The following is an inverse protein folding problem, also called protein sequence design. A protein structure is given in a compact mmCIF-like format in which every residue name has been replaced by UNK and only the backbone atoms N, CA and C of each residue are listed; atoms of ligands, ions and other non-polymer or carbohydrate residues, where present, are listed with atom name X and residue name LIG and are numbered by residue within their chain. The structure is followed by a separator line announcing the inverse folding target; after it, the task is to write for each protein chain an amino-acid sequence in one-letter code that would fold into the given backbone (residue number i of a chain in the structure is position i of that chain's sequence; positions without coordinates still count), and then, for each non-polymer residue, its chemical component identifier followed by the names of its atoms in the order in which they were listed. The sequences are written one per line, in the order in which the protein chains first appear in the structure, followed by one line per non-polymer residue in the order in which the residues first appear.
data_IF_989325679202
#
_entry.id   IF_989325679202
#
_cell.length_a   1.000
_cell.length_b   1.000
_cell.length_c   1.000
_cell.angle_alpha   90.00
_cell.angle_beta   90.00
_cell.angle_gamma   90.00
#
_symmetry.space_group_name_H-M   'P 1'
#
loop_
_entity.id
_entity.type
_entity.pdbx_description
1 polymer ?
#
# COMPACT_ATOMS: atom_id res chain seq x y z
N UNK A 1 0.18 -18.42 1.16
CA UNK A 1 -0.79 -19.64 0.43
C UNK A 1 -0.55 -19.35 -0.76
N UNK A 2 0.00 -20.17 -1.76
CA UNK A 2 -0.33 -20.15 -2.94
C UNK A 2 -1.67 -20.86 -3.11
N UNK A 3 -2.61 -20.32 -3.65
CA UNK A 3 -4.11 -21.24 -3.94
C UNK A 3 -3.81 -21.53 -5.76
N UNK A 4 -4.21 -22.97 -5.49
CA UNK A 4 -4.23 -23.61 -6.54
C UNK A 4 -5.53 -23.17 -7.34
N UNK A 5 -4.94 -21.93 -8.44
CA UNK A 5 -5.82 -21.18 -9.07
C UNK A 5 -6.37 -21.68 -10.13
N UNK A 6 -6.48 -22.92 -10.93
CA UNK A 6 -7.25 -23.64 -11.94
C UNK A 6 -6.90 -25.20 -11.70
N UNK A 7 -8.15 -25.75 -11.57
CA UNK A 7 -8.51 -27.26 -11.25
C UNK A 7 -8.62 -28.00 -12.18
N UNK A 8 -8.18 -29.20 -12.77
CA UNK A 8 -8.88 -29.51 -14.27
C UNK A 8 -9.63 -30.72 -13.87
N UNK A 9 -11.01 -30.94 -14.79
CA UNK A 9 -11.83 -32.21 -14.10
C UNK A 9 -11.97 -32.75 -15.51
N UNK A 10 -12.20 -33.96 -15.18
CA UNK A 10 -12.04 -34.58 -14.51
C UNK A 10 -10.74 -34.81 -13.71
N UNK A 11 -10.52 -34.90 -12.22
CA UNK A 11 -9.20 -35.12 -12.06
C UNK A 11 -8.67 -36.49 -11.79
N UNK A 12 -9.96 -37.46 -11.97
CA UNK A 12 -9.06 -39.19 -11.87
C UNK A 12 -10.05 -39.42 -13.08
N UNK A 13 -9.31 -40.56 -13.75
CA UNK A 13 -9.51 -41.18 -15.41
C UNK A 13 -10.31 -42.19 -14.96
N UNK A 14 -10.04 -43.41 -13.87
CA UNK A 14 -10.54 -44.31 -13.93
C UNK A 14 -10.30 -45.07 -12.48
N UNK A 15 -11.21 -44.48 -11.69
CA UNK A 15 -11.37 -44.42 -10.62
C UNK A 15 -12.82 -45.27 -10.13
N UNK A 16 -13.62 -45.36 -11.01
CA UNK A 16 -15.36 -45.73 -10.93
C UNK A 16 -14.98 -47.08 -11.37
N UNK A 17 -16.04 -47.82 -10.48
CA UNK A 17 -16.49 -49.30 -10.48
C UNK A 17 -17.24 -49.56 -11.62
N UNK A 18 -16.77 -50.42 -12.27
CA UNK A 18 -17.76 -51.22 -14.30
C UNK A 18 -18.65 -51.66 -13.14
N UNK A 19 -19.89 -51.15 -14.49
CA UNK A 19 -21.23 -51.54 -13.81
C UNK A 19 -21.32 -53.00 -14.39
N UNK A 20 -22.24 -53.89 -13.38
CA UNK A 20 -22.47 -55.04 -13.38
C UNK A 20 -23.21 -55.23 -14.78
N UNK A 21 -22.94 -56.58 -15.39
CA UNK A 21 -23.64 -57.07 -16.49
C UNK A 21 -23.08 -56.71 -18.08
N UNK A 22 -21.61 -56.03 -17.92
CA UNK A 22 -20.96 -55.79 -19.23
C UNK A 22 -20.34 -57.15 -19.29
N UNK A 23 -20.46 -57.84 -20.82
CA UNK A 23 -19.96 -58.52 -21.78
C UNK A 23 -18.20 -58.11 -21.65
N UNK A 24 -17.29 -57.04 -21.94
CA UNK A 24 -16.42 -56.58 -21.89
C UNK A 24 -15.94 -55.42 -20.92
N UNK A 25 -15.10 -56.15 -19.61
CA UNK A 25 -15.40 -54.72 -18.72
C UNK A 25 -13.78 -53.80 -19.11
N UNK A 26 -13.04 -54.62 -19.99
CA UNK A 26 -11.59 -53.67 -20.08
C UNK A 26 -12.36 -53.08 -21.21
N UNK A 27 -12.70 -53.05 -21.99
CA UNK A 27 -13.43 -52.22 -22.96
C UNK A 27 -14.29 -50.81 -22.68
N UNK A 28 -15.39 -51.24 -21.41
CA UNK A 28 -15.62 -50.40 -20.75
C UNK A 28 -14.37 -49.26 -20.26
N UNK A 29 -13.94 -49.66 -19.40
CA UNK A 29 -12.90 -49.06 -18.26
C UNK A 29 -12.05 -48.08 -19.30
N UNK A 30 -11.41 -48.61 -20.90
CA UNK A 30 -10.31 -47.77 -21.83
C UNK A 30 -11.57 -46.57 -22.48
N UNK A 31 -12.66 -47.37 -22.68
CA UNK A 31 -13.81 -46.20 -23.35
C UNK A 31 -14.23 -44.75 -22.27
N UNK A 32 -14.56 -45.23 -20.90
CA UNK A 32 -14.47 -44.62 -19.87
C UNK A 32 -13.43 -43.47 -19.72
N UNK A 33 -12.41 -44.35 -19.90
CA UNK A 33 -10.84 -43.75 -19.57
C UNK A 33 -10.68 -42.39 -20.72
N UNK A 34 -10.86 -42.56 -21.99
CA UNK A 34 -10.61 -42.02 -22.99
C UNK A 34 -11.68 -40.84 -23.30
N UNK A 35 -13.20 -41.08 -22.51
CA UNK A 35 -14.49 -39.98 -22.30
C UNK A 35 -14.13 -39.12 -21.55
N UNK A 36 -13.06 -39.81 -20.22
CA UNK A 36 -12.44 -39.12 -18.82
C UNK A 36 -11.36 -37.76 -19.13
N UNK A 37 -10.83 -38.16 -20.73
CA UNK A 37 -9.63 -38.06 -21.10
C UNK A 37 -10.36 -36.86 -22.04
N UNK A 38 -10.90 -36.43 -23.33
CA UNK A 38 -11.65 -35.43 -23.78
C UNK A 38 -12.35 -34.42 -22.66
N UNK A 39 -12.45 -34.98 -21.91
CA UNK A 39 -13.26 -34.12 -20.67
C UNK A 39 -12.47 -33.11 -20.28
N UNK A 40 -10.96 -34.00 -19.52
CA UNK A 40 -9.93 -32.96 -19.08
C UNK A 40 -9.38 -32.02 -20.19
N UNK A 41 -8.99 -32.56 -21.29
CA UNK A 41 -8.45 -31.64 -22.29
C UNK A 41 -9.90 -30.60 -22.43
N UNK A 42 -11.36 -30.32 -22.93
CA UNK A 42 -12.50 -29.67 -22.81
C UNK A 42 -11.64 -28.68 -21.20
N UNK A 43 -11.41 -29.29 -20.45
CA UNK A 43 -11.41 -28.07 -18.92
C UNK A 43 -10.09 -27.32 -19.19
N UNK A 44 -9.31 -27.81 -19.90
CA UNK A 44 -7.90 -27.37 -20.16
C UNK A 44 -7.85 -26.53 -21.11
N UNK A 45 -8.66 -26.78 -21.84
CA UNK A 45 -9.04 -25.71 -22.98
C UNK A 45 -9.48 -24.62 -22.53
N UNK A 46 -10.67 -24.89 -21.47
CA UNK A 46 -11.24 -23.40 -21.09
C UNK A 46 -10.13 -22.61 -20.41
N UNK A 47 -9.53 -23.08 -19.74
CA UNK A 47 -8.27 -23.09 -19.04
C UNK A 47 -7.47 -21.79 -19.57
N UNK A 48 -7.02 -22.49 -20.68
CA UNK A 48 -6.17 -21.68 -21.92
C UNK A 48 -6.59 -20.57 -22.26
N UNK A 49 -7.96 -20.41 -22.89
CA UNK A 49 -8.96 -19.05 -22.96
C UNK A 49 -8.65 -18.10 -21.95
N UNK A 50 -9.50 -18.83 -20.74
CA UNK A 50 -9.46 -17.52 -19.74
C UNK A 50 -7.85 -16.79 -19.24
N UNK A 51 -6.61 -17.84 -19.23
CA UNK A 51 -5.18 -16.84 -19.42
C UNK A 51 -4.75 -16.12 -20.64
N UNK A 52 -5.11 -16.42 -21.88
CA UNK A 52 -4.74 -15.75 -22.97
C UNK A 52 -6.03 -14.66 -22.90
N UNK A 53 -7.56 -14.76 -22.40
CA UNK A 53 -8.18 -13.63 -22.96
C UNK A 53 -7.99 -12.69 -21.21
N UNK A 54 -7.26 -13.15 -20.45
CA UNK A 54 -6.83 -11.68 -19.21
C UNK A 54 -5.36 -10.88 -19.85
N UNK A 55 -4.66 -12.25 -20.42
CA UNK A 55 -3.51 -11.12 -21.30
C UNK A 55 -3.87 -10.00 -22.23
N UNK A 56 -4.83 -10.92 -22.91
CA UNK A 56 -5.22 -10.21 -23.78
C UNK A 56 -5.39 -9.00 -23.74
N UNK A 57 -6.55 -8.59 -22.55
CA UNK A 57 -7.40 -7.56 -22.24
C UNK A 57 -6.61 -6.51 -21.61
N UNK A 58 -5.16 -7.18 -21.07
CA UNK A 58 -4.40 -6.44 -20.28
C UNK A 58 -3.23 -5.54 -21.38
N UNK A 59 -3.39 -6.41 -22.48
CA UNK A 59 -2.54 -5.36 -23.63
C UNK A 59 -2.67 -4.91 -24.46
N UNK A 60 -4.54 -4.98 -24.59
CA UNK A 60 -5.17 -4.24 -25.37
C UNK A 60 -5.56 -3.01 -24.46
N UNK A 61 -5.07 -2.88 -23.15
CA UNK A 61 -5.07 -1.46 -22.33
C UNK A 61 -3.87 -0.94 -22.43
N UNK A 62 -3.05 -1.87 -22.56
CA UNK A 62 -1.83 -1.00 -22.55
C UNK A 62 -1.77 -0.61 -23.61
N UNK A 63 -2.16 -1.07 -24.83
CA UNK A 63 -2.00 -0.02 -26.24
C UNK A 63 -2.67 1.38 -26.42
N UNK A 64 -4.04 0.62 -26.02
CA UNK A 64 -4.94 2.27 -26.04
C UNK A 64 -3.99 3.22 -25.06
N UNK A 65 -3.20 2.73 -23.86
CA UNK A 65 -2.69 4.15 -23.10
C UNK A 65 -1.67 4.78 -24.02
N UNK A 66 -0.88 3.22 -24.80
CA UNK A 66 0.13 3.81 -25.59
C UNK A 66 -0.13 4.51 -26.71
N UNK A 67 -1.12 4.19 -27.46
CA UNK A 67 -1.61 5.12 -28.64
C UNK A 67 -2.02 6.91 -27.87
N UNK A 68 -2.35 6.74 -27.28
CA UNK A 68 -2.79 8.10 -26.60
C UNK A 68 -1.68 8.71 -26.19
N UNK A 69 -0.50 7.88 -25.42
CA UNK A 69 0.94 8.53 -25.01
C UNK A 69 1.67 9.21 -26.52
N UNK A 70 1.68 8.49 -27.98
CA UNK A 70 2.30 8.51 -29.34
C UNK A 70 1.11 9.81 -29.27
N UNK A 71 0.37 10.14 -29.28
CA UNK A 71 -0.63 11.01 -29.99
C UNK A 71 0.16 11.97 -29.18
N UNK A 72 -0.07 12.49 -27.86
CA UNK A 72 0.49 13.60 -26.74
C UNK A 72 1.89 13.62 -27.02
N UNK A 73 2.87 12.77 -26.95
CA UNK A 73 4.67 12.79 -27.65
C UNK A 73 4.61 14.06 -28.94
N UNK A 74 3.47 13.23 -30.13
CA UNK A 74 3.56 13.87 -31.85
C UNK A 74 3.11 15.26 -31.75
N UNK A 75 2.23 15.59 -30.68
CA UNK A 75 1.89 17.10 -30.46
C UNK A 75 2.73 18.21 -29.59
N UNK A 76 3.42 17.13 -28.89
CA UNK A 76 4.42 18.21 -28.43
C UNK A 76 5.61 17.96 -29.03
N UNK A 77 6.04 17.56 -29.51
CA UNK A 77 7.37 17.46 -30.24
C UNK A 77 6.94 18.27 -31.16
N UNK A 78 6.25 19.03 -31.98
CA UNK A 78 5.87 20.28 -32.68
C UNK A 78 5.61 21.31 -31.84
N UNK A 79 5.49 21.13 -31.14
CA UNK A 79 5.28 22.42 -29.85
C UNK A 79 6.79 22.79 -29.58
N UNK A 80 7.69 21.78 -29.15
CA UNK A 80 9.12 21.80 -28.73
C UNK A 80 9.58 22.68 -29.84
N UNK A 81 9.54 22.11 -31.27
CA UNK A 81 10.52 22.87 -32.23
C UNK A 81 9.72 24.17 -32.67
N UNK A 82 8.60 24.31 -32.22
CA UNK A 82 8.14 25.69 -32.98
C UNK A 82 8.63 26.80 -31.60
N UNK A 83 8.99 26.55 -30.61
CA UNK A 83 9.30 27.23 -29.41
C UNK A 83 10.63 28.52 -29.52
N UNK A 84 10.54 29.85 -29.75
CA UNK A 84 11.42 31.02 -30.05
C UNK A 84 11.90 31.20 -28.39
N UNK A 85 12.97 31.04 -27.53
CA UNK A 85 13.33 31.72 -26.71
C UNK A 85 13.48 33.04 -26.51
N UNK A 86 13.83 33.55 -27.48
CA UNK A 86 14.10 34.76 -27.49
C UNK A 86 13.09 35.73 -27.55
N UNK A 87 12.27 35.23 -28.07
CA UNK A 87 10.59 36.19 -27.70
C UNK A 87 9.99 35.88 -26.13
N UNK A 88 10.46 34.24 -25.66
CA UNK A 88 9.55 33.90 -24.47
C UNK A 88 10.04 34.77 -23.13
N UNK A 89 9.20 35.54 -23.22
CA UNK A 89 9.32 36.30 -21.34
C UNK A 89 9.09 35.43 -20.30
N UNK A 90 10.06 35.06 -19.10
CA UNK A 90 9.42 35.03 -17.89
C UNK A 90 8.86 35.84 -16.76
N UNK A 91 7.58 35.32 -17.29
CA UNK A 91 6.70 36.35 -16.20
C UNK A 91 6.70 35.92 -14.88
N UNK A 92 6.86 36.78 -14.18
CA UNK A 92 6.82 36.83 -12.08
C UNK A 92 5.12 36.86 -11.63
N UNK A 93 3.93 36.85 -12.42
CA UNK A 93 2.91 37.27 -12.05
C UNK A 93 2.70 35.60 -12.45
N UNK A 94 3.07 34.48 -13.52
CA UNK A 94 2.39 33.08 -13.07
C UNK A 94 2.79 32.66 -11.79
N UNK A 95 3.87 33.06 -10.75
CA UNK A 95 4.25 32.49 -9.64
C UNK A 95 3.21 32.85 -8.73
N UNK A 96 2.83 33.73 -8.14
CA UNK A 96 1.11 34.08 -7.66
C UNK A 96 0.41 33.64 -8.06
N UNK A 97 -0.12 33.29 -9.29
CA UNK A 97 -1.55 33.89 -9.81
C UNK A 97 -1.63 32.27 -11.09
N UNK A 98 -0.61 31.30 -11.08
CA UNK A 98 -0.73 30.06 -11.51
C UNK A 98 -0.65 29.22 -10.68
N UNK A 99 -1.49 28.11 -10.04
CA UNK A 99 -1.30 26.87 -9.15
C UNK A 99 0.09 25.93 -9.90
N UNK A 100 1.06 25.93 -8.92
CA UNK A 100 2.27 24.92 -9.69
C UNK A 100 2.14 23.75 -10.20
N UNK A 101 2.36 23.14 -11.00
CA UNK A 101 2.57 21.87 -11.21
C UNK A 101 2.36 20.47 -10.36
N UNK A 102 1.25 19.21 -10.62
CA UNK A 102 1.30 18.23 -9.92
C UNK A 102 1.30 17.62 -10.59
N UNK A 103 2.38 16.13 -10.20
CA UNK A 103 2.31 15.05 -10.49
C UNK A 103 1.09 13.94 -10.17
N UNK A 104 0.63 12.93 -10.59
CA UNK A 104 -0.25 12.15 -9.95
C UNK A 104 0.57 11.34 -8.88
N UNK A 105 -0.38 11.28 -7.93
CA UNK A 105 -0.22 10.60 -6.62
C UNK A 105 -1.62 9.51 -6.27
N UNK A 106 -1.67 8.75 -7.19
CA UNK A 106 -2.57 7.57 -6.95
C UNK A 106 -1.83 6.49 -6.35
N UNK A 107 -2.90 5.94 -5.57
CA UNK A 107 -1.95 4.48 -4.75
C UNK A 107 -2.81 3.61 -4.94
N UNK A 108 -2.55 2.39 -4.84
CA UNK A 108 -3.49 1.39 -4.90
C UNK A 108 -3.95 0.81 -3.75
N UNK A 109 -4.88 0.48 -3.18
CA UNK A 109 -5.52 -0.06 -1.64
C UNK A 109 -6.38 -1.12 -2.13
N UNK A 110 -6.66 -1.75 -1.32
CA UNK A 110 -7.74 -2.74 -1.16
C UNK A 110 -7.57 -3.69 -2.25
N UNK A 111 -6.64 -4.45 -2.90
CA UNK A 111 -5.82 -5.09 -3.89
C UNK A 111 -6.14 -6.65 -3.49
N UNK A 112 -7.16 -6.66 -2.72
CA UNK A 112 -7.95 -8.30 -2.16
C UNK A 112 -9.45 -7.94 -2.30
N UNK A 113 -9.92 -7.27 -2.61
CA UNK A 113 -11.23 -6.80 -3.00
C UNK A 113 -12.04 -8.19 -3.82
N UNK A 114 -13.32 -7.69 -3.47
CA UNK A 114 -14.52 -9.18 -4.79
C UNK A 114 -14.15 -8.58 -5.98
N UNK A 115 -14.00 -7.34 -6.43
CA UNK A 115 -13.73 -7.03 -7.91
C UNK A 115 -12.18 -7.20 -8.23
N UNK A 116 -11.55 -7.31 -7.34
CA UNK A 116 -10.00 -7.93 -7.76
C UNK A 116 -9.94 -9.32 -7.98
N UNK A 117 -10.35 -10.47 -7.54
CA UNK A 117 -11.09 -11.47 -7.71
C UNK A 117 -10.83 -12.43 -9.28
N UNK A 118 -9.86 -12.99 -9.34
CA UNK A 118 -9.95 -14.09 -10.37
C UNK A 118 -10.79 -14.59 -10.86
N UNK A 119 -11.28 -14.98 -12.25
CA UNK A 119 -12.21 -15.38 -12.99
C UNK A 119 -12.73 -17.09 -12.12
N UNK A 120 -11.34 -17.67 -12.27
CA UNK A 120 -10.84 -19.14 -11.46
C UNK A 120 -11.47 -19.18 -10.13
N UNK A 121 -10.80 -18.05 -9.12
CA UNK A 121 -11.22 -18.20 -7.82
C UNK A 121 -12.90 -18.32 -7.70
N UNK A 122 -13.44 -17.09 -8.87
CA UNK A 122 -14.89 -16.70 -8.02
C UNK A 122 -15.55 -18.00 -8.81
N UNK A 123 -15.25 -18.99 -9.50
CA UNK A 123 -15.92 -20.17 -9.63
C UNK A 123 -16.04 -20.97 -8.86
N UNK A 124 -14.55 -21.10 -8.03
CA UNK A 124 -14.40 -21.87 -7.14
C UNK A 124 -15.69 -21.55 -5.65
N UNK A 125 -15.24 -20.34 -5.48
CA UNK A 125 -16.11 -19.78 -4.73
C UNK A 125 -17.73 -19.97 -5.01
N UNK A 126 -18.33 -19.87 -6.21
CA UNK A 126 -19.96 -20.19 -6.75
C UNK A 126 -19.81 -21.02 -6.63
N UNK A 127 -19.25 -22.34 -6.52
CA UNK A 127 -19.21 -24.38 -6.55
C UNK A 127 -19.44 -24.43 -5.33
N UNK A 128 -18.92 -23.32 -4.03
CA UNK A 128 -18.55 -23.69 -2.62
C UNK A 128 -20.12 -23.70 -1.91
N UNK A 129 -20.34 -24.13 -0.93
CA UNK A 129 -21.84 -24.26 0.09
C UNK A 129 -21.68 -22.77 0.43
N UNK A 130 -23.20 -22.32 0.03
CA UNK A 130 -23.38 -21.23 0.66
C UNK A 130 -23.57 -20.91 1.90
N UNK A 131 -23.53 -20.10 2.54
CA UNK A 131 -24.51 -19.79 4.26
C UNK A 131 -25.78 -20.02 4.23
N UNK A 132 -25.79 -20.46 5.57
CA UNK A 132 -27.43 -20.17 5.82
C UNK A 132 -28.07 -19.02 5.46
N UNK A 133 -29.53 -18.53 5.21
CA UNK A 133 -29.57 -17.26 4.17
C UNK A 133 -30.46 -16.32 5.68
N UNK A 134 -29.37 -16.57 6.88
CA UNK A 134 -30.19 -15.89 8.32
C UNK A 134 -30.22 -14.68 8.48
N UNK A 135 -30.07 -14.08 6.81
CA UNK A 135 -30.61 -12.44 6.65
C UNK A 135 -31.93 -12.38 6.41
N UNK A 136 -32.80 -13.08 6.20
CA UNK A 136 -34.24 -13.38 6.55
C UNK A 136 -34.69 -13.26 7.91
N UNK A 137 -33.76 -13.54 9.02
CA UNK A 137 -34.06 -13.09 10.52
C UNK A 137 -33.87 -11.60 10.72
N UNK A 138 -33.14 -10.90 9.63
CA UNK A 138 -32.84 -9.61 10.45
C UNK A 138 -33.96 -8.76 10.92
N UNK A 139 -35.31 -8.95 10.40
CA UNK A 139 -36.36 -8.22 9.98
C UNK A 139 -36.89 -8.56 12.00
N UNK A 140 -36.76 -10.15 12.25
CA UNK A 140 -37.21 -9.97 13.31
C UNK A 140 -36.13 -9.54 14.48
N UNK A 141 -34.78 -8.37 14.58
CA UNK A 141 -34.13 -8.30 15.61
C UNK A 141 -34.57 -6.85 16.02
N UNK A 142 -34.07 -6.77 17.29
CA UNK A 142 -34.38 -5.43 17.99
C UNK A 142 -33.38 -5.00 17.88
N UNK A 143 -32.36 -5.05 17.86
CA UNK A 143 -30.94 -4.17 17.37
C UNK A 143 -30.48 -3.67 16.65
N UNK A 144 -31.28 -3.68 15.02
CA UNK A 144 -31.23 -3.71 13.82
C UNK A 144 -29.51 -4.02 13.25
N UNK A 145 -28.93 -4.51 13.72
CA UNK A 145 -27.97 -5.51 12.75
C UNK A 145 -27.90 -6.72 11.85
N UNK A 146 -27.66 -6.85 11.30
CA UNK A 146 -27.72 -7.94 10.10
C UNK A 146 -27.11 -9.02 10.43
N UNK A 147 -28.17 -10.45 10.87
CA UNK A 147 -28.06 -11.50 11.48
C UNK A 147 -27.09 -12.39 10.76
N UNK A 148 -27.03 -11.68 9.84
CA UNK A 148 -25.15 -12.20 8.98
C UNK A 148 -24.45 -12.40 9.62
N UNK A 149 -24.26 -11.23 10.23
CA UNK A 149 -22.84 -10.46 10.78
C UNK A 149 -22.56 -11.92 12.43
N UNK A 150 -23.44 -12.31 12.85
CA UNK A 150 -23.20 -13.07 13.79
C UNK A 150 -22.77 -14.89 13.25
N UNK A 151 -22.82 -14.86 12.03
CA UNK A 151 -22.60 -16.29 11.80
C UNK A 151 -20.99 -15.98 10.61
N UNK A 152 -21.05 -14.85 10.07
CA UNK A 152 -19.43 -14.11 9.04
C UNK A 152 -19.63 -12.74 8.86
N UNK A 153 -18.78 -12.37 9.42
CA UNK A 153 -18.61 -10.81 9.79
C UNK A 153 -16.83 -10.39 9.12
N UNK A 154 -17.09 -10.38 7.44
CA UNK A 154 -15.83 -9.40 6.57
C UNK A 154 -15.22 -8.81 7.09
N UNK A 155 -15.97 -7.72 7.77
CA UNK A 155 -15.45 -6.30 8.50
C UNK A 155 -14.58 -6.61 9.73
N UNK A 156 -15.16 -7.27 10.55
CA UNK A 156 -14.79 -7.75 11.91
C UNK A 156 -13.09 -7.42 11.59
N UNK A 157 -12.13 -7.96 10.80
CA UNK A 157 -10.82 -7.34 11.18
C UNK A 157 -10.56 -6.20 11.23
N UNK A 158 -10.56 -5.78 9.96
CA UNK A 158 -10.43 -4.21 10.27
C UNK A 158 -11.07 -3.44 10.95
N UNK A 159 -12.36 -3.55 11.57
CA UNK A 159 -12.91 -2.63 12.26
C UNK A 159 -12.34 -2.85 13.88
N UNK A 160 -11.71 -3.96 14.34
CA UNK A 160 -11.17 -4.24 15.34
C UNK A 160 -9.46 -3.71 15.27
N UNK A 161 -9.08 -3.85 14.10
CA UNK A 161 -7.95 -3.58 14.01
C UNK A 161 -7.95 -1.90 13.95
N UNK A 162 -8.83 -1.32 13.10
CA UNK A 162 -9.03 0.43 13.43
C UNK A 162 -9.51 1.25 14.72
N UNK A 163 -10.35 0.20 15.80
CA UNK A 163 -10.67 0.90 17.07
C UNK A 163 -9.10 0.61 17.71
N UNK A 164 -8.01 -0.55 17.55
CA UNK A 164 -7.02 -0.83 17.98
C UNK A 164 -6.24 0.85 17.71
N UNK A 165 -5.82 0.68 16.61
CA UNK A 165 -4.84 1.77 16.01
C UNK A 165 -5.83 3.05 16.31
N UNK A 166 -6.53 3.72 16.63
CA UNK A 166 -7.14 4.56 17.76
C UNK A 166 -6.85 5.04 19.05
N UNK A 167 -6.90 3.76 19.88
CA UNK A 167 -7.04 3.69 21.02
C UNK A 167 -5.52 3.42 21.42
N UNK A 168 -4.33 3.14 20.88
CA UNK A 168 -2.91 3.20 20.47
C UNK A 168 -2.66 4.82 19.83
N UNK A 169 -2.71 5.55 19.18
CA UNK A 169 -2.64 6.79 18.79
C UNK A 169 -3.09 7.88 20.20
N UNK A 170 -4.28 7.67 20.53
CA UNK A 170 -4.72 8.40 21.94
C UNK A 170 -3.78 8.15 23.18
N UNK A 171 -3.23 6.77 23.03
CA UNK A 171 -2.52 6.64 24.41
C UNK A 171 -1.29 7.25 23.82
N UNK A 172 -0.55 6.89 23.35
CA UNK A 172 0.60 7.44 22.97
C UNK A 172 1.19 9.12 22.76
N UNK A 173 -0.40 9.92 22.73
CA UNK A 173 -0.39 11.60 22.43
C UNK A 173 -0.79 11.96 24.28
N UNK A 174 -1.61 11.06 24.67
CA UNK A 174 -1.80 11.07 26.74
C UNK A 174 -0.55 10.84 27.33
N UNK A 175 0.04 9.60 26.68
CA UNK A 175 1.83 9.19 27.58
C UNK A 175 2.55 10.49 27.02
N UNK A 176 2.40 11.16 26.06
CA UNK A 176 3.78 12.28 25.16
C UNK A 176 3.29 13.35 26.02
N UNK A 177 2.40 13.53 27.01
CA UNK A 177 1.54 15.10 27.79
C UNK A 177 2.32 14.34 29.04
N UNK A 178 1.68 13.21 29.36
CA UNK A 178 2.58 13.10 30.84
C UNK A 178 4.11 13.38 30.72
N UNK A 179 4.61 12.77 29.88
CA UNK A 179 6.09 12.34 29.95
C UNK A 179 6.61 14.32 29.50
N UNK A 180 5.99 15.13 29.13
CA UNK A 180 6.52 16.93 29.09
C UNK A 180 5.82 17.49 30.59
N UNK A 181 4.75 16.93 31.42
CA UNK A 181 4.58 17.34 32.38
C UNK A 181 5.38 16.89 33.88
N UNK A 182 5.58 15.37 33.73
CA UNK A 182 7.23 14.81 34.31
C UNK A 182 8.40 15.56 34.39
N UNK A 183 8.80 16.32 32.92
CA UNK A 183 9.70 16.35 32.61
C UNK A 183 9.68 18.10 33.12
N UNK A 184 8.61 18.89 33.01
CA UNK A 184 8.40 20.15 33.94
C UNK A 184 8.76 20.27 35.18
N UNK A 185 7.69 19.20 36.01
CA UNK A 185 8.05 18.97 37.46
C UNK A 185 9.10 18.75 37.99
N UNK A 186 10.21 17.84 37.37
CA UNK A 186 11.22 17.55 37.47
C UNK A 186 12.24 18.56 37.34
N UNK A 187 12.18 19.50 36.25
CA UNK A 187 12.91 20.85 36.37
C UNK A 187 12.46 21.91 37.64
N UNK A 188 11.43 21.63 37.79
CA UNK A 188 11.16 22.78 39.10
C UNK A 188 11.45 22.64 40.27
N UNK A 189 11.57 20.88 40.56
CA UNK A 189 11.99 20.17 41.58
C UNK A 189 13.49 19.67 41.56
N UNK A 190 14.11 20.49 40.50
CA UNK A 190 15.66 20.86 40.69
C UNK A 190 16.39 21.77 41.09
N UNK A 191 14.70 23.14 40.29
CA UNK A 191 15.08 24.24 40.82
C UNK A 191 15.13 24.70 42.47
N UNK A 192 14.32 24.41 43.01
CA UNK A 192 13.76 24.08 44.12
C UNK A 192 14.94 23.50 45.34
N UNK A 193 15.43 22.32 44.65
CA UNK A 193 16.95 22.02 45.82
C UNK A 193 18.03 22.09 45.77
N UNK A 194 18.76 23.36 44.71
CA UNK A 194 19.69 24.03 44.60
C UNK A 194 19.54 24.90 45.44
N UNK A 195 20.75 25.08 47.12
CA UNK A 195 20.48 26.32 47.45
C UNK A 195 20.58 27.72 47.20
N UNK A 196 20.12 29.06 47.28
CA UNK A 196 20.08 30.47 46.61
C UNK A 196 22.06 30.55 46.60
N UNK A 197 22.20 30.44 45.46
CA UNK A 197 23.62 31.61 44.96
C UNK A 197 22.57 32.68 44.30
N UNK A 198 22.48 34.09 44.68
CA UNK A 198 22.51 34.96 44.35
C UNK A 198 21.79 35.69 42.90
N UNK A 199 21.25 36.91 43.21
CA UNK A 199 20.24 37.48 42.42
C UNK A 199 20.48 36.94 40.55
N UNK A 200 19.60 36.19 40.12
CA UNK A 200 19.47 35.95 38.64
C UNK A 200 19.79 37.72 37.78
N UNK A 201 20.88 37.34 37.11
CA UNK A 201 20.95 38.52 35.84
C UNK A 201 20.05 38.24 34.85
N UNK A 202 19.08 39.09 34.61
CA UNK A 202 17.87 39.14 33.66
C UNK A 202 18.74 38.20 32.15
N UNK A 203 18.27 37.26 31.95
CA UNK A 203 19.29 36.31 30.64
C UNK A 203 18.08 37.04 29.62
N UNK A 204 18.88 38.33 29.21
CA UNK A 204 18.90 39.15 27.80
C UNK A 204 18.15 38.42 27.11
N UNK A 205 16.80 38.14 26.60
CA UNK A 205 16.17 37.61 26.09
C UNK A 205 16.99 37.76 24.91
N UNK A 206 17.87 36.70 24.11
CA UNK A 206 18.42 36.37 23.17
C UNK A 206 17.81 37.57 21.55
N UNK A 207 18.42 38.37 20.95
CA UNK A 207 17.44 39.04 20.07
C UNK A 207 17.88 37.81 18.82
N UNK A 208 16.46 37.72 18.28
CA UNK A 208 16.91 37.05 17.70
C UNK A 208 17.57 37.38 16.01
N UNK A 209 18.71 36.36 15.93
CA UNK A 209 20.13 36.71 14.96
C UNK A 209 19.27 37.31 13.45
N UNK A 210 19.43 38.52 13.06
CA UNK A 210 19.19 38.96 12.14
C UNK A 210 19.64 38.39 10.81
N UNK A 211 19.09 37.65 10.05
CA UNK A 211 19.60 36.30 8.96
C UNK A 211 19.87 37.26 8.23
N UNK A 212 19.25 38.72 7.75
CA UNK A 212 18.77 39.16 6.35
C UNK A 212 20.41 39.16 5.52
N UNK A 213 21.52 39.65 6.10
CA UNK A 213 22.39 39.87 5.67
C UNK A 213 22.87 38.42 5.21
N UNK A 214 22.83 37.00 5.82
CA UNK A 214 22.92 35.80 5.26
C UNK A 214 22.32 35.13 4.07
N UNK A 215 21.32 35.65 4.08
CA UNK A 215 19.58 35.53 3.02
C UNK A 215 20.61 36.22 1.77
N UNK A 216 20.82 37.72 1.82
CA UNK A 216 21.34 38.46 0.86
C UNK A 216 22.41 38.48 -0.01
N UNK A 217 23.37 37.40 1.18
CA UNK A 217 24.57 37.14 0.74
C UNK A 217 24.75 35.57 -0.06
N UNK A 218 23.27 34.81 0.52
CA UNK A 218 23.13 33.85 -0.52
C UNK A 218 22.10 34.05 -2.03
N UNK A 219 21.98 34.96 -1.79
CA UNK A 219 20.93 35.55 -3.53
C UNK A 219 22.01 35.73 -4.70
N UNK A 220 23.49 36.00 -4.02
CA UNK A 220 24.35 36.01 -5.43
C UNK A 220 24.76 34.59 -5.72
N UNK A 221 24.65 34.26 -6.55
CA UNK A 221 25.20 33.18 -7.55
C UNK A 221 26.42 32.36 -7.30
N UNK A 222 26.77 31.59 -7.46
CA UNK A 222 28.43 30.56 -6.87
C UNK A 222 28.99 31.65 -6.99
N UNK A 223 29.73 31.88 -7.72
CA UNK A 223 30.69 32.99 -8.56
C UNK A 223 31.32 33.99 -8.10
N UNK A 224 29.83 34.92 -7.54
CA UNK A 224 30.26 36.14 -6.86
C UNK A 224 29.79 36.86 -6.02
N UNK A 225 30.44 35.20 -4.72
CA UNK A 225 30.54 36.07 -3.42
C UNK A 225 31.91 35.98 -2.63
N UNK A 226 31.70 37.14 -1.68
CA UNK A 226 32.85 37.46 -1.71
C UNK A 226 33.67 36.25 -0.37
N UNK A 227 34.87 36.14 -0.49
CA UNK A 227 35.47 34.50 -0.23
C UNK A 227 36.39 35.04 1.12
N UNK A 228 35.75 34.67 2.92
CA UNK A 228 36.98 34.83 3.93
C UNK A 228 37.47 33.47 3.64
N UNK A 229 38.47 34.20 3.16
CA UNK A 229 39.79 32.77 3.71
C UNK A 229 40.16 33.08 4.99
N UNK A 230 40.14 31.71 5.54
CA UNK A 230 40.77 31.29 6.86
C UNK A 230 41.00 29.75 6.29
N UNK A 231 42.42 29.54 6.48
CA UNK A 231 43.22 27.93 6.21
C UNK A 231 43.52 27.45 7.54
N UNK A 232 43.72 26.22 6.94
CA UNK A 232 44.03 24.84 8.29
C UNK A 232 42.86 24.16 8.48
N UNK A 233 42.44 22.92 8.38
CA UNK A 233 43.84 21.88 7.82
C UNK A 233 43.19 20.40 7.94
N UNK A 234 43.74 19.80 7.00
CA UNK A 234 43.31 18.12 6.49
C UNK A 234 43.25 17.16 7.36
N UNK A 235 42.42 16.12 6.98
CA UNK A 235 41.97 14.83 7.20
C UNK A 235 41.01 14.55 8.13
N UNK A 236 39.65 14.33 7.25
CA UNK A 236 39.41 12.89 7.89
C UNK A 236 37.82 12.20 6.75
N UNK A 237 38.15 11.12 6.05
CA UNK A 237 37.44 10.00 5.63
C UNK A 237 36.17 10.47 4.83
N UNK A 238 35.94 9.49 3.79
CA UNK A 238 34.89 9.25 3.18
C UNK A 238 33.98 8.64 4.22
N UNK A 239 32.58 9.03 4.48
CA UNK A 239 31.57 7.94 4.03
C UNK A 239 30.20 8.28 3.43
N UNK A 240 30.24 7.78 1.92
CA UNK A 240 29.19 7.04 1.00
C UNK A 240 28.16 6.61 2.14
N UNK A 241 27.15 7.34 2.28
CA UNK A 241 26.43 6.32 2.63
C UNK A 241 24.59 7.43 2.21
N UNK A 242 23.78 6.21 1.17
CA UNK A 242 22.74 6.90 1.00
C UNK A 242 21.69 6.87 1.77
N UNK A 243 20.61 7.60 1.66
CA UNK A 243 19.39 8.43 2.17
C UNK A 243 18.35 7.20 1.86
N UNK A 244 17.76 5.57 3.03
CA UNK A 244 16.95 5.23 2.86
C UNK A 244 15.61 6.02 3.24
N UNK A 245 14.34 5.98 2.10
CA UNK A 245 13.48 6.00 2.55
C UNK A 245 12.74 5.94 3.33
N UNK A 246 12.04 5.74 4.63
CA UNK A 246 11.22 5.41 5.44
C UNK A 246 9.89 4.69 5.17
N UNK A 247 9.66 4.08 4.45
CA UNK A 247 8.02 3.59 3.84
C UNK A 247 8.39 2.22 3.89
N UNK A 248 9.42 1.42 4.15
CA UNK A 248 9.37 0.08 4.62
C UNK A 248 9.00 -0.67 5.71
N UNK A 249 8.95 0.52 6.63
CA UNK A 249 8.44 -0.09 8.24
C UNK A 249 6.88 -0.43 8.28
N UNK A 250 6.03 -0.02 7.73
CA UNK A 250 5.01 -0.42 8.39
C UNK A 250 4.33 -1.54 7.66
N UNK A 251 4.55 -2.05 7.11
CA UNK A 251 4.21 -3.42 6.16
C UNK A 251 5.13 -4.40 7.38
N UNK A 252 6.03 -4.50 7.70
CA UNK A 252 6.75 -5.41 8.79
C UNK A 252 6.16 -5.25 9.68
N UNK A 253 5.72 -3.92 10.73
CA UNK A 253 4.94 -3.99 11.90
C UNK A 253 3.57 -4.74 11.04
N UNK A 254 2.96 -4.97 10.35
CA UNK A 254 1.70 -5.40 9.90
C UNK A 254 1.96 -7.10 10.54
N UNK A 255 3.34 -7.67 9.77
CA UNK A 255 3.69 -9.07 10.21
C UNK A 255 3.93 -9.33 11.21
N UNK A 256 4.54 -8.45 11.90
CA UNK A 256 5.70 -8.61 13.38
C UNK A 256 4.59 -8.43 14.57
N UNK A 257 3.50 -7.91 14.12
CA UNK A 257 2.43 -7.71 15.25
C UNK A 257 1.57 -9.33 15.44
N UNK A 258 1.14 -9.36 14.46
CA UNK A 258 0.43 -10.63 14.00
C UNK A 258 1.05 -11.90 14.37
N UNK A 259 1.99 -12.07 14.09
CA UNK A 259 2.50 -13.57 14.21
C UNK A 259 3.08 -13.70 16.03
N UNK A 260 3.68 -12.25 16.87
CA UNK A 260 4.22 -12.84 17.77
C UNK A 260 3.68 -12.49 19.35
N UNK A 261 2.00 -12.57 19.19
CA UNK A 261 1.27 -12.67 20.30
C UNK A 261 0.19 -13.63 20.91
N UNK A 262 0.09 -14.33 19.54
CA UNK A 262 -1.60 -14.54 19.00
C UNK A 262 -1.47 -16.92 18.87
N UNK A 263 -0.22 -17.33 19.32
CA UNK A 263 -0.43 -18.75 19.62
C UNK A 263 -0.93 -18.84 21.10
N UNK A 264 -1.95 -19.36 21.57
CA UNK A 264 -2.30 -20.06 22.57
C UNK A 264 -1.95 -21.86 22.24
N UNK A 265 -1.21 -22.37 23.04
CA UNK A 265 -1.10 -23.96 23.06
C UNK A 265 -2.50 -24.28 23.65
N UNK A 266 -3.36 -24.78 22.60
CA UNK A 266 -4.35 -26.10 22.48
C UNK A 266 -3.94 -26.83 22.85
N UNK A 267 -4.67 -27.65 23.95
CA UNK A 267 -4.95 -28.36 24.68
C UNK A 267 -5.78 -29.17 24.54
#
# INVERSE_FOLDING_TARGET
MPLVKRNIEPRHLCHGAVPDGIGNELECVTNNTLSAIIRQLSSLSKHAENVFGELFNEANTFYGRANSLQDRIDRLAVKVTQLDSSVEEVSLQDINMRKAFKSSVVQDQQVLSKGSTPNSVADMYNSSNRPPPLSTLTAYREDSTDAMKFYSDPSYFFDLWKEKMLQDTEDKRKERRRQRVRAHSSQLLCFHILPQKEPREVKKVRKARNRRQEWNMMAFDKELRPDHHHPQTLRRGASSEGSLSPDGRLVLFFWNVFWKNDFPSLQ
#
